data_IF_546119880184
#
_entry.id   IF_546119880184
#
_cell.length_a   1.000
_cell.length_b   1.000
_cell.length_c   1.000
_cell.angle_alpha   90.00
_cell.angle_beta   90.00
_cell.angle_gamma   90.00
#
_symmetry.space_group_name_H-M   'P 1'
#
loop_
_entity.id
_entity.type
_entity.pdbx_description
1 polymer ?
#
# COMPACT_ATOMS: atom_id res chain seq x y z
N UNK A 1 18.91 -5.01 -11.24
CA UNK A 1 18.80 -5.41 -9.83
C UNK A 1 17.83 -4.50 -9.49
N UNK A 2 16.26 -4.85 -9.14
CA UNK A 2 15.44 -4.01 -8.53
C UNK A 2 15.71 -4.21 -6.78
N UNK A 3 16.57 -3.56 -5.98
CA UNK A 3 17.10 -3.47 -4.86
C UNK A 3 15.84 -3.13 -4.35
N UNK A 4 15.33 -4.27 -3.44
CA UNK A 4 14.36 -4.09 -2.51
C UNK A 4 14.91 -3.29 -1.56
N UNK A 5 14.42 -2.00 -1.45
CA UNK A 5 14.82 -0.93 0.22
C UNK A 5 14.19 -1.64 1.10
N UNK A 6 13.79 -2.72 1.38
CA UNK A 6 13.15 -2.94 3.03
C UNK A 6 13.94 -2.79 3.93
N UNK A 7 15.10 -2.68 3.75
CA UNK A 7 16.31 -2.56 4.78
C UNK A 7 16.18 -1.26 5.11
N UNK A 8 16.07 -0.29 4.28
CA UNK A 8 16.28 1.35 4.63
C UNK A 8 14.81 1.77 5.14
N UNK A 9 13.66 0.86 4.34
CA UNK A 9 12.70 1.28 4.80
C UNK A 9 12.26 0.88 6.44
N UNK A 10 12.55 -0.11 6.90
CA UNK A 10 12.91 -0.46 8.23
C UNK A 10 13.67 0.18 9.33
N UNK A 11 14.67 0.72 8.77
CA UNK A 11 15.51 1.31 9.75
C UNK A 11 14.85 3.02 10.06
N UNK A 12 14.26 3.45 8.36
CA UNK A 12 13.37 5.44 9.10
C UNK A 12 12.40 4.48 10.11
N UNK A 13 11.33 3.56 9.51
CA UNK A 13 10.27 2.81 10.02
C UNK A 13 10.89 2.95 12.07
N UNK A 14 11.88 2.13 12.31
CA UNK A 14 12.72 2.36 13.75
C UNK A 14 12.63 3.71 14.17
N UNK A 15 13.56 4.44 13.29
CA UNK A 15 14.40 6.02 13.69
C UNK A 15 12.78 6.87 14.04
N UNK A 16 11.71 6.67 13.40
CA UNK A 16 10.22 7.17 13.41
C UNK A 16 9.75 7.39 14.51
N UNK A 17 9.66 5.45 14.55
CA UNK A 17 8.51 4.88 15.98
C UNK A 17 9.09 5.37 17.36
N UNK A 18 10.68 5.12 17.35
CA UNK A 18 11.72 5.89 18.62
C UNK A 18 11.09 7.16 19.01
N UNK A 19 11.54 8.19 17.69
CA UNK A 19 11.28 9.61 18.00
C UNK A 19 9.71 9.79 18.47
N UNK A 20 8.79 9.17 18.37
CA UNK A 20 7.86 9.10 18.54
C UNK A 20 6.71 8.61 20.08
N UNK A 21 7.55 7.48 20.10
CA UNK A 21 8.02 6.42 20.87
C UNK A 21 6.58 5.77 20.71
N UNK A 22 6.30 4.80 19.88
CA UNK A 22 5.52 4.30 19.38
C UNK A 22 6.27 2.57 19.30
N UNK A 23 5.58 2.11 19.91
CA UNK A 23 5.91 0.02 19.61
C UNK A 23 5.92 -0.05 18.28
N UNK A 24 7.45 -0.56 17.59
CA UNK A 24 7.47 -1.36 16.41
C UNK A 24 7.57 -2.95 17.00
N UNK A 25 6.38 -3.21 15.72
CA UNK A 25 6.33 -4.92 15.50
C UNK A 25 6.65 -5.36 13.74
N UNK A 26 7.74 -5.74 13.69
CA UNK A 26 8.03 -6.58 12.42
C UNK A 26 7.60 -7.85 12.30
N UNK A 27 6.84 -8.07 11.07
CA UNK A 27 6.53 -9.56 10.50
C UNK A 27 6.38 -9.63 9.20
N UNK A 28 6.60 -11.06 8.80
CA UNK A 28 7.17 -11.04 7.85
C UNK A 28 6.01 -12.01 6.64
N UNK A 29 5.45 -11.87 5.77
CA UNK A 29 4.19 -12.24 5.01
C UNK A 29 5.07 -12.31 3.91
N UNK A 30 6.41 -12.72 3.57
CA UNK A 30 6.76 -13.05 1.92
C UNK A 30 6.28 -14.52 1.56
N UNK A 31 5.72 -15.32 2.73
CA UNK A 31 5.12 -16.97 1.93
C UNK A 31 3.68 -16.30 1.68
N UNK A 32 2.67 -15.74 2.37
CA UNK A 32 1.68 -15.72 1.83
C UNK A 32 1.46 -14.20 0.65
N UNK A 33 2.54 -13.60 0.35
CA UNK A 33 2.44 -12.51 -0.57
C UNK A 33 3.08 -13.66 -1.64
N UNK A 34 4.07 -14.67 -1.97
CA UNK A 34 4.59 -15.52 -2.84
C UNK A 34 2.77 -16.07 -3.25
N UNK A 35 2.16 -16.87 -2.52
CA UNK A 35 0.81 -17.67 -2.62
C UNK A 35 0.21 -17.04 -3.04
N UNK A 36 -0.34 -15.78 -2.39
CA UNK A 36 -1.56 -15.32 -2.48
C UNK A 36 -1.55 -14.36 -3.78
N UNK A 37 -0.30 -13.32 -3.67
CA UNK A 37 -0.52 -12.29 -5.08
C UNK A 37 0.80 -12.50 -5.91
N UNK A 38 1.35 -13.11 -5.61
CA UNK A 38 2.52 -13.89 -7.29
C UNK A 38 2.58 -14.30 -7.60
N UNK A 39 1.74 -15.86 -7.36
CA UNK A 39 0.91 -16.59 -8.24
C UNK A 39 0.15 -16.52 -8.88
N UNK A 40 -0.79 -15.48 -8.14
CA UNK A 40 -2.02 -15.42 -8.98
C UNK A 40 -1.64 -13.70 -10.34
N UNK A 41 -0.76 -13.25 -9.98
CA UNK A 41 -0.33 -12.47 -10.85
C UNK A 41 0.75 -13.31 -12.11
N UNK A 42 1.31 -14.16 -11.81
CA UNK A 42 2.02 -15.74 -12.74
C UNK A 42 1.18 -15.90 -13.58
N UNK A 43 0.32 -16.75 -12.81
CA UNK A 43 -1.14 -16.95 -14.14
C UNK A 43 -2.01 -16.21 -14.67
N UNK A 44 -2.37 -14.64 -14.10
CA UNK A 44 -3.21 -13.67 -15.12
C UNK A 44 -2.32 -13.82 -16.39
N UNK A 45 -0.83 -13.45 -15.91
CA UNK A 45 0.24 -12.80 -17.11
C UNK A 45 -0.09 -13.99 -18.73
N UNK A 46 0.18 -15.50 -18.06
CA UNK A 46 0.42 -16.16 -18.79
C UNK A 46 -1.08 -16.26 -19.41
N UNK A 47 -2.49 -16.21 -18.74
CA UNK A 47 -3.19 -15.85 -19.62
C UNK A 47 -3.58 -14.47 -20.40
N UNK A 48 -2.37 -13.88 -21.14
CA UNK A 48 -2.58 -12.56 -21.37
C UNK A 48 -3.39 -11.53 -20.60
N UNK A 49 -3.74 -11.40 -19.61
CA UNK A 49 -4.05 -10.55 -18.76
C UNK A 49 -2.75 -9.62 -18.23
N UNK A 50 -3.34 -8.49 -17.73
CA UNK A 50 -2.34 -7.71 -17.54
C UNK A 50 -2.69 -6.87 -16.09
N UNK A 51 -1.71 -7.81 -14.79
CA UNK A 51 -2.96 -7.84 -13.49
C UNK A 51 -2.25 -7.31 -12.69
N UNK A 52 -2.83 -6.38 -11.63
CA UNK A 52 -2.01 -5.75 -10.79
C UNK A 52 -1.17 -5.87 -9.59
N UNK A 53 -0.27 -6.31 -9.12
CA UNK A 53 -0.06 -7.18 -7.75
C UNK A 53 -0.34 -6.07 -6.91
N UNK A 54 -0.68 -4.60 -6.70
CA UNK A 54 -0.44 -3.56 -5.91
C UNK A 54 -2.44 -3.94 -5.34
N UNK A 55 -3.22 -3.77 -6.66
CA UNK A 55 -4.65 -4.30 -5.91
C UNK A 55 -5.10 -5.83 -4.94
N UNK A 56 -3.99 -6.58 -5.86
CA UNK A 56 -3.93 -7.90 -5.05
C UNK A 56 -3.28 -7.96 -3.42
N UNK A 57 -1.88 -6.99 -3.52
CA UNK A 57 -1.31 -6.82 -2.07
C UNK A 57 -2.26 -6.22 -0.90
N UNK A 58 -2.68 -5.02 -1.35
CA UNK A 58 -3.72 -4.61 -0.70
C UNK A 58 -5.21 -5.18 0.08
N UNK A 59 -5.43 -6.83 -0.98
CA UNK A 59 -6.44 -7.06 -0.63
C UNK A 59 -6.14 -8.33 0.18
N UNK A 60 -5.34 -8.94 -0.08
CA UNK A 60 -4.98 -9.93 0.76
C UNK A 60 -4.14 -10.10 1.72
N UNK A 61 -2.91 -9.37 1.57
CA UNK A 61 -2.02 -9.31 2.62
C UNK A 61 -2.55 -8.01 3.33
N UNK A 62 -2.50 -6.73 2.99
CA UNK A 62 -2.40 -5.66 3.88
C UNK A 62 -3.63 -5.58 4.59
N UNK A 63 -5.11 -5.79 3.98
CA UNK A 63 -6.55 -6.02 4.69
C UNK A 63 -7.29 -7.09 4.91
N UNK A 64 -6.51 -8.25 4.70
CA UNK A 64 -7.03 -9.53 4.92
C UNK A 64 -5.76 -10.24 6.20
N UNK A 65 -4.73 -10.75 5.78
CA UNK A 65 -3.76 -11.43 6.48
C UNK A 65 -3.52 -10.31 7.47
N UNK A 66 -2.69 -9.19 7.44
CA UNK A 66 -2.52 -8.31 8.57
C UNK A 66 -3.70 -7.93 9.01
N UNK A 67 -4.78 -7.81 9.32
CA UNK A 67 -6.22 -7.50 9.29
C UNK A 67 -6.36 -8.54 10.30
N UNK A 68 -6.08 -9.76 10.13
CA UNK A 68 -6.44 -11.04 10.86
C UNK A 68 -5.14 -10.91 12.24
N UNK A 69 -4.30 -10.82 11.93
CA UNK A 69 -3.17 -10.17 13.07
C UNK A 69 -3.73 -9.58 13.79
N UNK A 70 -3.56 -8.01 13.18
CA UNK A 70 -4.12 -7.24 13.93
C UNK A 70 -4.97 -7.63 14.89
N UNK A 71 -5.93 -7.85 14.46
CA UNK A 71 -7.42 -8.18 15.60
C UNK A 71 -6.73 -9.93 16.70
N UNK A 72 -5.81 -10.28 16.53
CA UNK A 72 -5.32 -11.17 17.39
C UNK A 72 -4.82 -10.72 18.50
N UNK A 73 -3.92 -9.45 18.27
CA UNK A 73 -2.93 -9.00 18.84
C UNK A 73 -4.16 -7.45 19.64
N UNK A 74 -5.25 -7.91 19.54
CA UNK A 74 -6.08 -6.37 20.25
C UNK A 74 -6.59 -5.32 19.64
N UNK A 75 -5.71 -5.25 18.64
CA UNK A 75 -6.66 -3.73 17.75
C UNK A 75 -7.71 -4.19 17.32
N UNK A 76 -8.52 -2.59 17.37
CA UNK A 76 -10.13 -2.39 17.18
C UNK A 76 -10.08 -1.80 15.73
N UNK A 77 -9.03 -1.49 14.98
CA UNK A 77 -8.72 -0.70 13.52
C UNK A 77 -7.43 -0.70 13.19
N UNK A 78 -7.11 -0.42 11.75
CA UNK A 78 -5.55 -0.12 11.27
C UNK A 78 -6.07 1.13 10.81
N UNK A 79 -4.97 1.71 10.57
CA UNK A 79 -4.28 2.67 10.24
C UNK A 79 -3.82 2.51 8.92
N UNK A 80 -3.94 3.23 7.47
CA UNK A 80 -2.74 3.07 6.45
C UNK A 80 -2.73 3.95 5.91
N UNK A 81 -1.49 4.65 5.31
CA UNK A 81 -1.11 5.39 4.56
C UNK A 81 -1.49 6.03 3.41
N UNK A 82 -2.53 5.27 3.00
CA UNK A 82 -3.11 5.38 1.90
C UNK A 82 -3.98 6.41 1.40
N UNK A 83 -3.49 7.43 0.43
CA UNK A 83 -4.47 8.32 -0.25
C UNK A 83 -5.71 8.05 -0.53
N UNK A 84 -6.48 7.77 0.35
CA UNK A 84 -7.91 7.64 -0.12
C UNK A 84 -8.92 7.97 1.37
N UNK A 85 -10.16 7.66 1.11
CA UNK A 85 -11.14 8.24 2.26
C UNK A 85 -12.01 7.24 2.40
N UNK A 86 -12.80 6.63 3.69
CA UNK A 86 -13.79 6.00 4.00
C UNK A 86 -15.26 7.03 4.21
N UNK A 87 -16.00 6.68 3.34
CA UNK A 87 -17.72 7.43 3.95
C UNK A 87 -18.37 6.60 4.04
N UNK A 88 -19.21 7.05 5.38
CA UNK A 88 -20.16 6.39 5.78
C UNK A 88 -21.69 6.93 5.00
N UNK A 89 -22.29 6.47 4.57
CA UNK A 89 -23.94 6.70 3.91
C UNK A 89 -24.91 5.69 4.05
N UNK A 90 -26.11 5.92 4.47
CA UNK A 90 -26.80 4.77 5.28
C UNK A 90 -26.42 3.74 5.84
N UNK A 91 -25.55 3.28 6.85
CA UNK A 91 -25.07 2.66 7.22
C UNK A 91 -23.67 1.63 6.61
N UNK A 92 -24.02 2.35 5.48
CA UNK A 92 -22.48 1.36 4.30
C UNK A 92 -21.33 2.67 4.70
N UNK A 93 -20.40 1.74 4.44
CA UNK A 93 -18.75 2.08 4.28
C UNK A 93 -18.88 2.37 2.82
N UNK A 94 -17.86 3.23 2.26
CA UNK A 94 -17.57 2.95 0.75
C UNK A 94 -16.05 4.28 1.07
N UNK A 95 -15.31 3.33 -0.42
CA UNK A 95 -13.98 3.73 0.10
C UNK A 95 -14.77 5.46 -1.12
N UNK A 96 -13.79 6.53 -0.97
CA UNK A 96 -13.78 7.81 -1.92
C UNK A 96 -12.21 8.29 -2.44
N UNK A 97 -12.41 8.88 -3.17
CA UNK A 97 -11.12 9.68 -3.89
C UNK A 97 -10.43 10.79 -2.83
N UNK A 98 -9.27 10.66 -2.74
CA UNK A 98 -8.53 11.49 -1.80
C UNK A 98 -8.85 12.94 -2.31
N UNK A 99 -8.74 14.06 -0.90
CA UNK A 99 -8.91 15.27 -1.41
C UNK A 99 -7.46 15.59 -2.07
N UNK A 100 -6.09 15.25 -1.99
CA UNK A 100 -4.90 15.26 -3.18
C UNK A 100 -5.62 14.03 -4.48
N UNK A 101 -5.94 15.02 -5.22
CA UNK A 101 -6.23 14.36 -6.69
C UNK A 101 -5.18 13.99 -7.24
N UNK A 102 -3.77 14.81 -6.86
CA UNK A 102 -2.53 13.99 -7.66
C UNK A 102 -1.83 12.57 -7.20
N UNK A 103 -2.53 12.77 -5.67
CA UNK A 103 -2.07 10.99 -4.77
C UNK A 103 -3.26 10.28 -4.84
N UNK A 104 -4.13 10.42 -5.25
CA UNK A 104 -5.63 9.54 -5.10
C UNK A 104 -5.18 8.23 -5.39
N UNK A 105 -5.39 7.25 -4.05
CA UNK A 105 -4.62 6.00 -4.72
C UNK A 105 -6.40 4.86 -4.17
N UNK A 106 -7.22 5.00 -4.50
CA UNK A 106 -8.74 5.02 -4.01
C UNK A 106 -8.78 4.08 -5.20
N UNK A 107 -8.28 3.98 -6.36
CA UNK A 107 -8.11 2.61 -7.22
C UNK A 107 -7.34 1.60 -7.16
N UNK A 108 -6.39 1.51 -6.24
CA UNK A 108 -5.88 0.39 -5.57
C UNK A 108 -6.17 -0.14 -4.31
N UNK A 109 -7.54 0.39 -4.18
CA UNK A 109 -8.53 -0.36 -3.55
C UNK A 109 -10.24 -0.85 -3.60
N UNK A 110 -9.85 -0.65 -4.66
CA UNK A 110 -11.44 -1.52 -5.19
C UNK A 110 -11.83 -2.94 -5.17
N UNK A 111 -10.70 -3.85 -4.46
CA UNK A 111 -11.14 -4.97 -4.40
C UNK A 111 -11.30 -5.27 -2.62
N UNK A 112 -11.34 -4.14 -2.24
CA UNK A 112 -11.52 -4.03 -0.76
C UNK A 112 -13.46 -4.40 -0.41
N UNK A 113 -13.62 -5.45 0.07
CA UNK A 113 -15.02 -5.35 0.81
C UNK A 113 -15.07 -4.33 2.21
N UNK A 114 -16.72 -4.07 1.34
CA UNK A 114 -17.35 -3.24 2.48
C UNK A 114 -17.35 -3.69 3.99
N UNK A 115 -17.81 -4.73 3.89
CA UNK A 115 -17.68 -5.15 5.17
C UNK A 115 -16.22 -4.66 6.45
N UNK A 116 -15.07 -4.39 5.52
CA UNK A 116 -13.98 -4.38 6.13
C UNK A 116 -13.49 -3.06 6.57
N UNK A 117 -14.23 -2.18 5.57
CA UNK A 117 -14.05 -0.63 5.98
C UNK A 117 -14.56 -0.33 7.17
N UNK A 118 -14.92 -0.76 7.92
CA UNK A 118 -15.43 0.01 9.32
C UNK A 118 -14.38 -0.18 10.51
N UNK A 119 -13.56 -0.51 10.15
CA UNK A 119 -12.28 -1.29 10.63
C UNK A 119 -10.68 -0.63 10.10
N UNK A 120 -10.95 0.20 9.40
CA UNK A 120 -9.94 0.71 8.43
C UNK A 120 -10.14 1.83 8.40
N UNK A 121 -9.09 2.63 8.61
CA UNK A 121 -8.45 4.18 8.68
C UNK A 121 -7.38 5.06 7.43
N UNK A 122 -7.74 6.11 6.68
CA UNK A 122 -7.13 6.53 5.67
C UNK A 122 -6.77 7.57 6.59
N UNK A 123 -6.23 7.96 7.50
CA UNK A 123 -5.92 9.26 8.27
C UNK A 123 -5.15 10.82 6.94
N UNK A 124 -4.50 9.94 5.84
CA UNK A 124 -3.91 10.57 5.04
C UNK A 124 -5.30 11.41 3.65
N UNK A 125 -6.02 10.80 3.92
CA UNK A 125 -7.05 10.86 2.39
C UNK A 125 -7.63 12.52 2.36
N UNK A 126 -7.63 13.03 3.57
CA UNK A 126 -8.70 14.45 3.76
C UNK A 126 -7.21 15.10 3.56
N UNK A 127 -6.04 15.27 3.27
CA UNK A 127 -4.77 16.13 3.42
C UNK A 127 -4.08 16.25 1.95
N UNK A 128 -3.71 17.52 1.86
CA UNK A 128 -2.65 17.46 0.52
C UNK A 128 -1.20 16.67 1.11
N UNK A 129 -0.46 16.02 0.24
CA UNK A 129 1.00 15.60 0.20
C UNK A 129 1.71 16.73 0.58
N UNK A 130 1.71 17.91 -0.08
CA UNK A 130 2.60 19.17 0.64
C UNK A 130 2.42 19.85 1.86
N UNK A 131 1.23 19.20 2.47
CA UNK A 131 0.60 19.46 3.72
C UNK A 131 1.47 18.43 4.84
N UNK A 132 1.26 17.23 4.22
CA UNK A 132 1.83 15.89 4.87
C UNK A 132 3.45 16.17 5.01
N UNK A 133 4.24 16.51 3.92
CA UNK A 133 5.27 16.81 4.22
C UNK A 133 5.78 18.09 5.21
N UNK A 134 5.31 19.01 5.08
CA UNK A 134 5.10 20.45 5.84
C UNK A 134 5.40 19.64 7.77
N UNK A 135 4.05 18.68 8.10
CA UNK A 135 3.99 18.71 9.05
C UNK A 135 5.35 17.34 9.32
N UNK A 136 5.48 16.54 8.20
CA UNK A 136 6.43 15.78 8.65
C UNK A 136 7.84 16.54 9.00
N UNK A 137 8.03 18.00 8.32
CA UNK A 137 9.62 18.69 8.89
C UNK A 137 9.17 18.93 9.57
N UNK A 138 8.05 19.88 10.33
CA UNK A 138 8.28 20.65 11.60
C UNK A 138 8.43 19.72 12.96
N UNK A 139 7.60 18.93 12.72
CA UNK A 139 8.27 17.37 13.60
C UNK A 139 9.51 16.73 13.32
N UNK A 140 10.56 17.21 12.28
CA UNK A 140 11.64 16.52 12.32
C UNK A 140 11.54 15.62 12.14
N UNK A 141 10.85 14.54 11.08
CA UNK A 141 10.70 13.30 11.21
C UNK A 141 11.68 12.82 9.48
N UNK A 142 12.64 11.78 10.05
CA UNK A 142 13.61 11.39 9.06
C UNK A 142 13.27 11.59 8.04
N UNK A 143 12.03 11.05 7.85
CA UNK A 143 11.35 10.78 6.16
C UNK A 143 10.87 11.71 5.69
N UNK A 144 10.67 12.78 6.27
CA UNK A 144 10.24 14.32 5.71
C UNK A 144 10.67 14.22 4.21
N UNK A 145 12.12 14.10 4.05
CA UNK A 145 12.30 14.67 2.49
C UNK A 145 12.38 13.30 1.22
N UNK A 146 11.57 12.24 1.27
CA UNK A 146 11.99 11.10 0.90
C UNK A 146 11.31 11.37 -0.01
N UNK A 147 11.69 10.69 -1.19
CA UNK A 147 10.74 10.54 -2.22
C UNK A 147 9.76 9.60 -2.24
N UNK A 148 8.64 9.86 -3.00
CA UNK A 148 7.73 8.77 -3.39
C UNK A 148 8.55 7.84 -4.25
N UNK A 149 7.90 6.81 -3.64
CA UNK A 149 8.29 5.02 -4.38
C UNK A 149 6.85 5.64 -5.51
N UNK A 150 7.73 4.90 -6.63
CA UNK A 150 7.64 5.00 -7.63
C UNK A 150 7.35 3.61 -8.34
N UNK A 151 6.27 2.81 -9.08
CA UNK A 151 6.65 1.49 -9.39
C UNK A 151 5.66 0.76 -9.29
N UNK A 152 5.19 -0.57 -9.72
CA UNK A 152 4.74 -1.66 -9.29
C UNK A 152 5.32 -2.62 -8.44
N UNK A 153 5.25 -2.89 -6.99
CA UNK A 153 5.85 -4.19 -6.40
C UNK A 153 6.23 -5.05 -7.40
N UNK A 154 7.57 -5.20 -7.14
CA UNK A 154 8.61 -6.09 -7.93
C UNK A 154 9.20 -5.57 -9.06
N UNK A 155 8.07 -4.66 -9.85
CA UNK A 155 8.94 -4.58 -11.33
C UNK A 155 9.34 -3.52 -12.01
N UNK A 156 9.07 -2.50 -10.45
CA UNK A 156 9.96 -1.16 -10.80
C UNK A 156 9.57 -0.38 -11.99
N UNK A 157 10.05 1.18 -11.60
CA UNK A 157 9.10 2.63 -12.91
C UNK A 157 9.18 1.80 -14.33
N UNK A 158 9.68 1.36 -14.80
CA UNK A 158 10.55 0.99 -16.00
C UNK A 158 10.41 -0.12 -16.77
N UNK A 159 10.46 -1.18 -16.08
CA UNK A 159 10.23 -2.72 -16.56
C UNK A 159 9.13 -3.50 -17.06
N UNK A 160 8.04 -2.68 -16.61
CA UNK A 160 6.43 -3.01 -17.15
C UNK A 160 6.00 -2.86 -18.58
N UNK A 161 6.29 -1.88 -19.00
CA UNK A 161 6.36 -0.92 -20.27
C UNK A 161 7.52 -1.41 -21.19
N UNK A 162 8.71 -2.12 -20.60
CA UNK A 162 9.60 -2.39 -21.31
C UNK A 162 9.64 -4.72 -21.73
N UNK A 163 8.63 -5.48 -21.24
CA UNK A 163 8.18 -6.21 -20.67
C UNK A 163 7.53 -6.89 -22.10
N UNK A 164 6.38 -5.51 -21.96
CA UNK A 164 5.57 -5.92 -22.89
C UNK A 164 6.06 -5.13 -24.29
N UNK A 165 6.90 -4.38 -24.12
CA UNK A 165 7.54 -4.32 -25.81
C UNK A 165 8.20 -5.03 -26.44
N UNK A 166 8.71 -6.24 -25.66
CA UNK A 166 9.74 -7.33 -26.29
C UNK A 166 8.59 -8.43 -26.85
N UNK A 167 7.31 -8.38 -25.83
CA UNK A 167 6.80 -9.59 -25.97
C UNK A 167 5.65 -9.36 -27.69
N UNK A 168 5.63 -8.05 -27.88
CA UNK A 168 4.88 -7.65 -28.94
C UNK A 168 5.96 -7.87 -30.79
N UNK A 169 7.04 -8.19 -30.21
CA UNK A 169 7.94 -8.06 -31.69
C UNK A 169 8.68 -9.31 -32.09
N UNK A 170 7.93 -10.62 -31.41
CA UNK A 170 7.93 -11.66 -31.84
C UNK A 170 7.22 -12.26 -32.48
N UNK A 171 6.08 -11.51 -33.01
CA UNK A 171 5.46 -12.06 -34.06
C UNK A 171 5.30 -11.52 -35.59
#
# INVERSE_FOLDING_TARGET
QAICNAEDDYADAVSVCNQLNIPLKKINYTKEYKDRVFSQFLDDHKNGFTPNPDVLCNKEIKFDVFQKYAKQIGATKIASGHYAKIVKENDNFFISKASDRTKDQSYFLYQLKSSLLHNIEFPLGSLLKKDIRKIAEENNLVNASKKDSTGICFIGAVSYTHLRAHETSEN
#
